data_IF_217705251818
#
_entry.id   IF_217705251818
#
_cell.length_a   1.000
_cell.length_b   1.000
_cell.length_c   1.000
_cell.angle_alpha   90.00
_cell.angle_beta   90.00
_cell.angle_gamma   90.00
#
_symmetry.space_group_name_H-M   'P 1'
#
loop_
_entity.id
_entity.type
_entity.pdbx_description
1 polymer ?
#
# COMPACT_ATOMS: atom_id res chain seq x y z
N UNK A 1 -43.18 3.29 20.50
CA UNK A 1 -43.88 3.63 19.59
C UNK A 1 -45.44 4.66 19.84
N UNK A 2 -46.54 4.61 18.74
CA UNK A 2 -47.36 5.19 19.23
C UNK A 2 -48.64 4.56 20.46
N UNK A 3 -48.20 2.97 20.07
CA UNK A 3 -49.48 2.06 20.64
C UNK A 3 -48.44 2.42 22.50
N UNK A 4 -47.27 2.66 22.76
CA UNK A 4 -47.00 2.69 23.98
C UNK A 4 -46.97 4.09 24.35
N UNK A 5 -47.05 5.18 23.90
CA UNK A 5 -47.34 6.53 24.52
C UNK A 5 -48.67 6.21 24.54
N UNK A 6 -50.02 5.28 23.76
CA UNK A 6 -51.12 5.85 24.28
C UNK A 6 -51.30 4.57 25.57
N UNK A 7 -50.40 3.60 26.23
CA UNK A 7 -50.87 3.01 27.29
C UNK A 7 -50.44 3.33 28.08
N UNK A 8 -49.39 4.69 28.42
CA UNK A 8 -48.84 5.31 28.97
C UNK A 8 -49.72 6.50 29.39
N UNK A 9 -50.65 6.64 29.10
CA UNK A 9 -51.79 7.50 29.01
C UNK A 9 -51.49 9.05 28.63
N UNK A 10 -50.43 9.19 27.76
CA UNK A 10 -49.94 10.46 27.13
C UNK A 10 -51.22 10.68 26.20
N UNK A 11 -51.95 11.90 26.31
CA UNK A 11 -53.07 12.63 25.38
C UNK A 11 -51.71 12.65 24.27
N UNK A 12 -51.98 12.58 23.23
CA UNK A 12 -51.30 13.12 21.75
C UNK A 12 -52.46 14.34 21.46
N UNK A 13 -51.80 15.54 20.73
CA UNK A 13 -52.32 16.32 20.37
C UNK A 13 -52.77 16.32 19.12
N UNK A 14 -54.21 16.69 19.17
CA UNK A 14 -55.39 16.74 17.87
C UNK A 14 -54.56 16.99 16.22
N UNK A 15 -53.84 18.24 16.69
CA UNK A 15 -53.37 18.31 15.46
C UNK A 15 -51.57 19.44 15.53
N UNK A 16 -50.79 19.23 14.76
CA UNK A 16 -49.76 19.80 15.20
C UNK A 16 -49.64 21.09 14.01
N UNK A 17 -48.88 22.34 14.65
CA UNK A 17 -48.04 23.40 13.60
C UNK A 17 -46.80 22.76 13.39
N UNK A 18 -46.38 23.16 12.31
CA UNK A 18 -45.15 23.21 11.66
C UNK A 18 -44.81 24.54 11.57
N UNK A 19 -43.64 24.91 11.84
CA UNK A 19 -42.73 26.03 11.36
C UNK A 19 -41.10 25.75 10.94
N UNK A 20 -41.47 26.32 9.60
CA UNK A 20 -39.98 25.54 8.65
C UNK A 20 -39.19 26.54 8.04
N UNK A 21 -38.05 26.42 8.68
CA UNK A 21 -37.28 27.94 8.71
C UNK A 21 -36.05 27.48 8.30
N UNK A 22 -35.65 28.19 6.36
CA UNK A 22 -34.89 27.20 5.32
C UNK A 22 -33.26 28.18 5.97
N UNK A 23 -32.49 27.39 5.33
CA UNK A 23 -30.62 27.50 5.51
C UNK A 23 -30.41 26.92 4.18
N UNK A 24 -28.82 27.09 4.09
CA UNK A 24 -28.94 27.05 2.67
C UNK A 24 -29.01 25.04 1.99
N UNK A 25 -28.43 24.34 3.26
CA UNK A 25 -28.34 22.85 2.98
C UNK A 25 -29.33 22.61 3.50
N UNK A 26 -30.36 23.13 4.12
CA UNK A 26 -32.11 22.14 4.35
C UNK A 26 -32.85 23.51 5.44
N UNK A 27 -33.58 22.89 6.14
CA UNK A 27 -34.36 23.03 7.27
C UNK A 27 -34.20 23.34 8.60
N UNK A 28 -34.68 23.88 9.26
CA UNK A 28 -35.05 23.41 10.74
C UNK A 28 -36.72 23.77 10.73
N UNK A 29 -37.18 22.44 11.05
CA UNK A 29 -38.58 22.53 11.75
C UNK A 29 -38.62 22.45 13.23
N UNK A 30 -39.88 23.43 13.25
CA UNK A 30 -40.22 23.87 15.40
C UNK A 30 -41.89 23.16 15.02
N UNK A 31 -41.77 22.38 15.82
CA UNK A 31 -43.33 21.54 15.98
C UNK A 31 -43.80 22.22 17.25
N UNK A 32 -45.00 22.75 17.02
CA UNK A 32 -45.61 23.47 18.21
C UNK A 32 -47.16 22.59 17.93
N UNK A 33 -48.42 23.21 19.41
CA UNK A 33 -49.76 22.38 19.33
C UNK A 33 -50.51 23.83 19.72
N UNK A 34 -49.76 25.15 19.13
CA UNK A 34 -50.66 25.77 19.33
C UNK A 34 -49.72 27.27 18.21
N UNK A 35 -50.78 28.24 17.61
CA UNK A 35 -50.06 29.29 16.81
C UNK A 35 -48.96 29.82 17.87
N UNK A 36 -47.81 30.17 17.55
CA UNK A 36 -46.71 31.08 18.06
C UNK A 36 -45.75 32.27 16.79
N UNK A 37 -46.86 32.79 16.52
CA UNK A 37 -46.46 33.75 15.53
C UNK A 37 -45.34 34.60 15.83
N UNK A 38 -45.63 35.12 17.13
CA UNK A 38 -44.32 35.80 17.42
C UNK A 38 -43.00 35.30 17.74
N UNK A 39 -42.22 33.86 17.80
CA UNK A 39 -41.55 33.13 17.46
C UNK A 39 -41.13 32.90 16.32
N UNK A 40 -41.46 33.15 15.07
CA UNK A 40 -41.44 33.24 13.67
C UNK A 40 -39.61 33.66 13.70
N UNK A 41 -39.68 35.15 14.11
CA UNK A 41 -38.13 35.90 14.01
C UNK A 41 -37.48 35.07 14.80
N UNK A 42 -37.38 34.01 16.01
CA UNK A 42 -36.98 33.48 16.95
C UNK A 42 -36.21 32.27 16.22
N UNK A 43 -37.13 31.45 15.15
CA UNK A 43 -37.03 30.47 14.67
C UNK A 43 -36.36 30.77 12.92
N UNK A 44 -36.15 31.98 12.48
CA UNK A 44 -35.46 32.48 11.03
C UNK A 44 -33.71 32.49 12.29
N UNK A 45 -33.65 33.39 13.30
CA UNK A 45 -32.61 33.61 13.78
C UNK A 45 -31.90 31.80 14.18
N UNK A 46 -32.52 31.05 14.72
CA UNK A 46 -31.93 29.56 14.99
C UNK A 46 -31.34 28.63 13.77
N UNK A 47 -32.19 29.07 12.97
CA UNK A 47 -31.95 28.61 11.53
C UNK A 47 -30.67 29.49 10.86
N UNK A 48 -30.49 30.65 10.90
CA UNK A 48 -29.10 31.16 10.69
C UNK A 48 -28.41 30.56 11.51
N UNK A 49 -27.99 30.66 12.99
CA UNK A 49 -26.96 30.08 13.70
C UNK A 49 -26.84 28.87 13.69
N UNK A 50 -27.52 28.03 13.26
CA UNK A 50 -27.64 26.70 12.58
C UNK A 50 -26.63 26.29 11.28
N UNK A 51 -27.15 27.17 10.30
CA UNK A 51 -26.32 27.61 9.27
C UNK A 51 -24.70 27.60 9.06
N UNK A 52 -24.69 28.67 10.18
CA UNK A 52 -23.03 29.19 10.22
C UNK A 52 -22.34 27.59 10.80
N UNK A 53 -23.13 27.56 12.18
CA UNK A 53 -22.59 26.21 12.72
C UNK A 53 -22.67 24.47 11.62
N UNK A 54 -23.38 24.63 11.07
CA UNK A 54 -23.14 23.37 9.86
C UNK A 54 -22.37 23.50 8.96
N UNK A 55 -22.30 24.85 8.31
CA UNK A 55 -21.46 25.22 7.22
C UNK A 55 -19.74 24.68 7.61
N UNK A 56 -19.74 25.40 8.88
CA UNK A 56 -18.00 24.98 9.77
C UNK A 56 -17.84 23.81 9.58
N UNK A 57 -19.03 22.55 10.10
CA UNK A 57 -18.86 21.42 10.27
C UNK A 57 -18.41 20.87 8.65
N UNK A 58 -18.98 21.59 8.31
CA UNK A 58 -18.58 20.91 6.19
C UNK A 58 -17.48 21.16 5.90
N UNK A 59 -17.04 22.23 5.94
CA UNK A 59 -15.63 23.26 5.55
C UNK A 59 -14.54 22.61 6.78
N UNK A 60 -14.78 22.10 8.02
CA UNK A 60 -13.71 21.03 8.97
C UNK A 60 -13.51 19.54 7.83
N UNK A 61 -14.72 19.21 8.08
CA UNK A 61 -14.79 17.80 7.14
C UNK A 61 -13.90 17.63 5.88
N UNK A 62 -14.33 18.65 5.24
CA UNK A 62 -13.68 19.25 3.68
C UNK A 62 -11.79 19.38 3.84
N UNK A 63 -11.58 20.25 4.98
CA UNK A 63 -10.53 20.02 5.41
C UNK A 63 -9.84 19.18 5.48
N UNK A 64 -10.34 18.39 6.51
CA UNK A 64 -9.72 17.25 6.80
C UNK A 64 -9.53 16.14 6.00
N UNK A 65 -10.25 15.92 5.06
CA UNK A 65 -10.23 14.91 3.98
C UNK A 65 -9.00 15.25 2.94
N UNK A 66 -8.95 16.46 2.55
CA UNK A 66 -8.02 17.51 1.86
C UNK A 66 -6.72 17.02 2.76
N UNK A 67 -6.17 17.30 3.65
CA UNK A 67 -5.35 17.10 4.80
C UNK A 67 -5.09 15.53 5.16
N UNK A 68 -5.56 14.94 4.70
CA UNK A 68 -5.84 13.42 4.67
C UNK A 68 -4.76 12.70 3.19
N UNK A 69 -5.83 13.22 2.45
CA UNK A 69 -5.07 12.87 1.16
C UNK A 69 -3.75 13.64 0.57
N UNK A 70 -3.75 14.64 1.29
CA UNK A 70 -2.28 15.34 0.82
C UNK A 70 -1.25 14.66 1.78
N UNK A 71 -1.90 14.03 2.56
CA UNK A 71 -0.33 13.13 3.66
C UNK A 71 0.17 12.10 2.91
N UNK A 72 -0.88 11.12 1.92
CA UNK A 72 -0.85 10.31 1.07
C UNK A 72 -0.14 10.21 0.15
N UNK A 73 -0.54 11.71 -0.50
CA UNK A 73 -0.02 11.92 -1.85
C UNK A 73 1.95 12.02 -1.54
N UNK A 74 2.16 12.78 -0.53
CA UNK A 74 2.89 13.44 -0.07
C UNK A 74 4.49 12.02 0.45
N UNK A 75 3.66 10.91 1.18
CA UNK A 75 4.01 9.73 1.41
C UNK A 75 4.61 9.03 0.13
N UNK A 76 3.69 8.99 -0.76
CA UNK A 76 3.53 8.69 -2.23
C UNK A 76 4.80 8.83 -3.12
N UNK A 77 5.14 10.33 -3.23
CA UNK A 77 6.16 10.94 -3.71
C UNK A 77 7.51 10.73 -3.02
N UNK A 78 7.30 10.60 -1.75
CA UNK A 78 9.07 9.83 -0.85
C UNK A 78 9.39 8.45 -1.25
N UNK A 79 8.12 7.87 -1.72
CA UNK A 79 8.29 6.01 -2.09
C UNK A 79 8.80 6.51 -3.47
N UNK A 80 8.39 7.25 -4.45
CA UNK A 80 8.75 7.22 -5.69
C UNK A 80 9.98 7.92 -5.84
N UNK A 81 10.57 8.87 -5.32
CA UNK A 81 11.42 9.62 -5.22
C UNK A 81 12.72 8.20 -4.85
N UNK A 82 12.37 7.39 -3.80
CA UNK A 82 13.27 6.34 -3.11
C UNK A 82 13.49 5.50 -4.05
N UNK A 83 12.47 5.25 -4.72
CA UNK A 83 12.40 3.81 -5.55
C UNK A 83 13.07 4.55 -6.76
N UNK A 84 13.31 5.93 -7.48
CA UNK A 84 13.86 6.10 -8.64
C UNK A 84 15.20 6.61 -8.60
N UNK A 85 15.77 6.84 -7.31
CA UNK A 85 16.86 6.80 -6.86
C UNK A 85 18.40 5.52 -7.15
N UNK A 86 17.52 4.01 -7.27
CA UNK A 86 18.00 3.11 -7.09
C UNK A 86 18.41 2.62 -8.65
N UNK A 87 20.12 2.13 -8.26
CA UNK A 87 20.86 2.02 -9.04
C UNK A 87 21.19 0.21 -8.92
N UNK A 88 20.72 -0.60 -7.68
CA UNK A 88 21.26 -1.90 -8.16
C UNK A 88 19.79 -2.63 -7.40
N UNK A 89 19.62 -3.78 -7.40
CA UNK A 89 18.76 -4.67 -6.44
C UNK A 89 19.14 -4.63 -5.30
N UNK A 90 20.16 -4.35 -4.98
CA UNK A 90 20.56 -3.93 -3.48
C UNK A 90 19.69 -3.00 -3.03
N UNK A 91 19.07 -1.96 -3.66
CA UNK A 91 18.82 -0.98 -3.58
C UNK A 91 17.12 -1.25 -2.55
N UNK A 92 16.23 -2.38 -3.23
CA UNK A 92 15.30 -2.92 -2.63
C UNK A 92 14.78 -2.62 -1.34
N UNK A 93 16.06 -3.34 -0.25
CA UNK A 93 15.89 -3.16 0.76
C UNK A 93 15.48 -1.77 1.45
N UNK A 94 15.86 -0.25 0.74
CA UNK A 94 15.91 1.18 1.23
C UNK A 94 14.90 0.99 1.31
N UNK A 95 14.33 1.01 -0.67
CA UNK A 95 12.89 1.11 -0.80
C UNK A 95 11.78 0.53 0.49
N UNK A 96 11.93 -0.74 0.23
CA UNK A 96 10.84 -1.59 1.53
C UNK A 96 10.93 -0.60 3.04
N UNK A 97 12.17 -0.23 3.51
CA UNK A 97 12.05 0.34 4.34
C UNK A 97 11.68 1.81 4.44
N UNK A 98 11.47 2.56 3.16
CA UNK A 98 10.54 4.02 2.97
C UNK A 98 9.44 3.18 3.01
N UNK A 99 8.98 2.86 2.32
CA UNK A 99 8.02 2.25 2.73
C UNK A 99 6.99 1.80 3.58
N UNK A 100 7.79 1.12 4.60
CA UNK A 100 7.44 0.81 5.80
C UNK A 100 7.40 2.37 6.85
N UNK A 101 8.06 3.24 6.84
CA UNK A 101 8.17 4.47 7.43
C UNK A 101 7.13 5.10 6.98
N UNK A 102 7.06 5.30 5.66
CA UNK A 102 5.83 6.25 5.41
C UNK A 102 4.39 5.75 5.43
N UNK A 103 4.22 4.65 5.61
CA UNK A 103 2.94 3.93 5.97
C UNK A 103 2.55 4.16 7.16
N UNK A 104 3.44 3.65 8.28
CA UNK A 104 3.32 4.24 9.67
C UNK A 104 3.11 5.77 10.20
N UNK A 105 4.14 6.59 9.14
CA UNK A 105 3.47 8.07 9.14
C UNK A 105 2.10 8.24 8.98
N UNK A 106 1.36 7.62 8.11
CA UNK A 106 0.02 7.40 7.76
C UNK A 106 -0.82 6.31 8.88
N UNK A 107 -0.17 6.55 9.94
CA UNK A 107 -0.90 5.84 11.13
C UNK A 107 -2.17 4.73 10.48
N UNK A 108 -1.97 3.82 9.97
CA UNK A 108 -3.02 2.62 8.96
C UNK A 108 -3.09 1.86 10.41
N UNK A 109 -4.37 1.19 11.05
CA UNK A 109 -4.54 0.80 11.95
C UNK A 109 -4.47 -0.76 11.70
N UNK A 110 -3.70 -1.12 12.53
CA UNK A 110 -3.11 -2.92 12.24
C UNK A 110 -1.97 -2.77 11.37
N UNK A 111 -1.33 -2.00 10.75
CA UNK A 111 -0.19 -2.51 9.87
C UNK A 111 1.46 -2.81 10.88
N UNK A 112 1.77 -3.65 10.06
CA UNK A 112 3.30 -4.14 10.58
C UNK A 112 4.13 -4.59 9.95
N UNK A 113 4.15 -4.32 8.58
CA UNK A 113 4.96 -4.25 7.73
C UNK A 113 4.32 -4.31 6.35
N UNK A 114 6.05 -3.77 5.53
CA UNK A 114 5.82 -3.92 4.00
C UNK A 114 6.86 -4.63 3.31
N UNK A 115 6.27 -5.42 1.97
CA UNK A 115 7.09 -6.34 1.14
C UNK A 115 7.34 -5.71 -0.13
N UNK A 116 8.10 -6.28 -0.51
CA UNK A 116 8.17 -6.27 -2.25
C UNK A 116 8.63 -7.56 -2.48
N UNK A 117 8.07 -8.03 -3.45
CA UNK A 117 8.11 -9.19 -4.06
C UNK A 117 7.97 -9.01 -5.28
N UNK A 118 9.21 -9.59 -5.79
CA UNK A 118 9.28 -10.14 -7.63
C UNK A 118 9.44 -11.31 -8.02
N UNK A 119 8.61 -11.46 -8.60
CA UNK A 119 8.71 -12.95 -9.46
C UNK A 119 9.10 -12.84 -10.97
N UNK A 120 10.40 -13.70 -10.83
CA UNK A 120 11.18 -14.47 -11.76
C UNK A 120 10.54 -15.26 -13.09
N UNK A 121 10.93 -15.45 -14.25
CA UNK A 121 10.50 -16.43 -15.11
C UNK A 121 10.37 -17.61 -14.83
N UNK A 122 11.13 -18.08 -14.04
CA UNK A 122 11.43 -19.43 -13.68
C UNK A 122 10.51 -19.78 -12.05
N UNK A 123 10.08 -18.73 -11.90
CA UNK A 123 8.79 -18.81 -10.65
C UNK A 123 9.67 -18.97 -9.13
N UNK A 124 10.83 -18.28 -9.12
CA UNK A 124 11.98 -17.45 -8.06
C UNK A 124 10.88 -16.85 -7.50
N UNK A 125 10.42 -16.29 -6.21
CA UNK A 125 10.37 -15.32 -5.82
C UNK A 125 11.56 -14.37 -4.66
N UNK A 126 11.51 -13.28 -4.68
CA UNK A 126 12.56 -12.96 -4.51
C UNK A 126 11.59 -11.78 -3.51
N UNK A 127 11.60 -11.83 -1.84
CA UNK A 127 11.39 -11.20 -0.82
C UNK A 127 12.32 -9.89 -0.49
N UNK A 128 11.65 -9.16 -0.46
CA UNK A 128 12.48 -7.89 0.25
C UNK A 128 11.21 -7.53 1.18
N UNK A 129 11.74 -7.71 2.81
CA UNK A 129 11.02 -7.85 3.65
C UNK A 129 11.41 -6.93 5.35
N UNK A 130 10.41 -6.04 5.59
CA UNK A 130 10.88 -4.81 6.39
C UNK A 130 9.54 -4.97 7.75
N UNK A 131 9.21 -5.56 8.71
CA UNK A 131 8.11 -6.19 9.59
C UNK A 131 8.47 -6.03 10.96
N UNK A 132 7.66 -6.07 11.50
CA UNK A 132 7.45 -6.26 12.85
C UNK A 132 6.00 -7.08 13.44
N UNK A 133 6.12 -8.54 12.98
CA UNK A 133 4.81 -9.47 13.10
C UNK A 133 4.38 -9.26 14.34
N UNK A 134 2.91 -9.26 14.12
CA UNK A 134 2.46 -8.84 15.58
C UNK A 134 2.72 -7.47 16.29
N UNK A 135 3.29 -6.24 16.00
CA UNK A 135 3.86 -5.19 16.43
C UNK A 135 5.41 -5.77 17.43
N UNK A 136 5.52 -6.72 17.66
CA UNK A 136 6.52 -6.93 18.83
C UNK A 136 8.04 -6.91 18.30
N UNK A 137 8.18 -4.93 18.40
CA UNK A 137 9.54 -4.57 18.95
C UNK A 137 9.82 -3.83 17.20
N UNK A 138 10.99 -3.51 17.41
CA UNK A 138 11.39 -2.61 15.96
C UNK A 138 11.26 -3.93 15.25
N UNK A 139 11.01 -2.94 13.86
CA UNK A 139 10.69 -4.07 12.48
C UNK A 139 12.39 -4.76 11.84
N UNK A 140 12.45 -5.32 11.75
CA UNK A 140 13.39 -6.46 10.90
C UNK A 140 13.46 -6.56 9.46
N UNK A 141 14.34 -6.39 9.17
CA UNK A 141 14.52 -6.42 7.22
C UNK A 141 15.10 -7.83 7.40
N UNK A 142 14.73 -8.34 6.18
CA UNK A 142 15.25 -9.25 5.41
C UNK A 142 15.18 -9.47 3.99
N UNK A 143 16.09 -10.25 3.27
CA UNK A 143 16.29 -10.51 2.36
C UNK A 143 16.20 -11.75 1.36
N UNK A 144 15.07 -12.41 1.02
CA UNK A 144 14.69 -13.78 0.78
C UNK A 144 14.81 -14.04 -0.62
N UNK A 145 15.29 -15.27 -0.87
CA UNK A 145 14.88 -15.89 -2.63
C UNK A 145 14.33 -17.28 -2.23
N UNK A 146 13.51 -17.53 -2.88
CA UNK A 146 12.95 -19.04 -3.03
C UNK A 146 11.87 -19.68 -4.28
N UNK A 147 12.13 -20.89 -4.65
CA UNK A 147 11.60 -21.45 -5.51
C UNK A 147 10.24 -21.56 -4.53
N UNK A 148 8.69 -21.13 -6.19
CA UNK A 148 7.40 -20.84 -5.19
C UNK A 148 6.48 -22.10 -5.03
N UNK A 149 6.99 -23.16 -6.39
CA UNK A 149 6.69 -24.15 -6.21
C UNK A 149 7.17 -25.16 -5.23
N UNK A 150 7.84 -24.92 -4.26
CA UNK A 150 8.30 -25.69 -3.09
C UNK A 150 7.60 -26.04 -1.82
N UNK A 151 6.69 -24.48 -1.85
CA UNK A 151 5.81 -23.70 -0.75
C UNK A 151 4.87 -23.82 -0.93
N UNK A 152 3.80 -24.54 -0.91
CA UNK A 152 2.03 -24.51 -1.02
C UNK A 152 1.60 -23.09 -0.15
N UNK A 153 1.67 -22.51 0.56
CA UNK A 153 1.46 -21.35 1.37
C UNK A 153 2.49 -19.93 0.65
N UNK A 154 3.28 -19.97 1.03
CA UNK A 154 4.05 -19.21 1.03
C UNK A 154 4.98 -19.15 -0.70
N UNK A 155 4.45 -19.71 -1.42
CA UNK A 155 5.32 -19.87 -2.77
C UNK A 155 3.72 -19.95 -4.03
N UNK A 156 3.22 -21.18 -3.67
CA UNK A 156 2.21 -21.20 -4.77
C UNK A 156 0.75 -20.59 -4.65
N UNK A 157 0.21 -20.05 -3.65
CA UNK A 157 -0.90 -19.45 -3.17
C UNK A 157 -0.26 -18.09 -3.79
N UNK A 158 0.66 -17.47 -3.25
CA UNK A 158 1.32 -16.00 -4.12
C UNK A 158 1.49 -16.45 -5.40
N UNK A 159 1.53 -16.83 -5.86
CA UNK A 159 1.69 -17.01 -7.56
C UNK A 159 0.47 -17.36 -8.13
N UNK A 160 -0.26 -17.62 -7.19
CA UNK A 160 -1.59 -18.13 -8.19
C UNK A 160 -2.26 -16.52 -8.23
N UNK A 161 -2.57 -15.90 -6.73
CA UNK A 161 -2.99 -14.97 -6.68
C UNK A 161 -2.65 -14.00 -7.51
N UNK A 162 -1.30 -13.55 -8.05
CA UNK A 162 -0.66 -12.77 -8.73
C UNK A 162 -1.18 -13.20 -9.90
N UNK A 163 -1.27 -14.11 -10.49
CA UNK A 163 -1.65 -14.77 -11.98
C UNK A 163 -2.97 -14.58 -12.06
N UNK A 164 -3.91 -14.48 -11.12
CA UNK A 164 -5.68 -13.81 -11.66
C UNK A 164 -5.55 -12.67 -12.07
N UNK A 165 -4.60 -11.59 -11.70
CA UNK A 165 -4.94 -10.46 -12.06
C UNK A 165 -5.30 -9.27 -12.01
N UNK A 166 -5.69 -9.53 -10.55
CA UNK A 166 -5.92 -8.34 -9.96
C UNK A 166 -5.39 -7.35 -10.01
N UNK A 167 -5.74 -6.12 -9.41
CA UNK A 167 -4.72 -5.00 -9.83
C UNK A 167 -4.68 -4.85 -7.74
N UNK A 168 -5.46 -5.54 -6.85
CA UNK A 168 -5.50 -5.42 -5.43
C UNK A 168 -6.35 -6.50 -5.13
N UNK A 169 -4.87 -7.56 -4.10
CA UNK A 169 -5.00 -9.00 -3.34
C UNK A 169 -5.45 -8.92 -2.01
N UNK A 170 -6.08 -9.36 -1.96
CA UNK A 170 -6.20 -9.54 0.08
C UNK A 170 -6.03 -11.00 0.36
N UNK A 171 -4.62 -11.29 1.09
CA UNK A 171 -4.38 -12.75 1.10
C UNK A 171 -4.58 -12.77 2.99
N UNK A 172 -5.24 -13.51 3.16
CA UNK A 172 -5.59 -14.00 4.47
C UNK A 172 -5.22 -15.29 5.18
N UNK A 173 -4.69 -15.25 6.16
CA UNK A 173 -4.16 -16.17 7.17
C UNK A 173 -4.46 -16.04 8.59
N UNK A 174 -5.18 -17.05 8.68
CA UNK A 174 -6.04 -17.50 10.08
C UNK A 174 -4.74 -17.83 10.44
N UNK A 175 -5.02 -18.32 11.94
CA UNK A 175 -4.18 -18.86 13.17
C UNK A 175 -3.90 -20.38 12.48
N UNK A 176 -4.78 -21.16 11.69
CA UNK A 176 -4.17 -22.49 11.07
C UNK A 176 -3.18 -22.92 9.81
N UNK A 177 -3.76 -21.41 9.12
CA UNK A 177 -3.06 -20.79 7.77
C UNK A 177 -1.52 -21.13 8.73
N UNK A 178 -1.61 -19.49 9.31
CA UNK A 178 0.05 -19.10 9.88
C UNK A 178 0.82 -20.09 10.37
N UNK A 179 0.40 -21.16 11.46
CA UNK A 179 0.73 -21.97 11.97
C UNK A 179 1.64 -23.10 10.83
N UNK A 180 0.40 -23.11 9.72
CA UNK A 180 1.39 -24.11 8.60
C UNK A 180 2.21 -23.31 7.47
N UNK A 181 1.92 -22.16 7.61
CA UNK A 181 3.09 -21.13 6.74
C UNK A 181 4.52 -21.26 7.53
N UNK A 182 4.67 -20.83 8.64
CA UNK A 182 5.65 -21.41 9.79
C UNK A 182 6.35 -22.67 9.55
N UNK A 183 5.95 -23.49 9.06
CA UNK A 183 6.62 -24.46 8.66
C UNK A 183 7.26 -24.95 7.60
N UNK A 184 6.50 -23.65 6.58
CA UNK A 184 7.60 -23.78 5.05
C UNK A 184 8.39 -21.97 5.33
N UNK A 185 7.96 -21.30 6.39
CA UNK A 185 8.93 -20.13 6.56
C UNK A 185 10.45 -21.30 7.38
N UNK A 186 10.02 -22.28 8.39
CA UNK A 186 11.40 -23.07 8.35
C UNK A 186 12.41 -23.18 7.86
N UNK A 187 11.52 -23.70 6.62
CA UNK A 187 12.85 -24.18 5.79
C UNK A 187 13.42 -23.10 4.50
N UNK A 188 12.58 -21.90 4.60
CA UNK A 188 13.36 -20.80 3.93
C UNK A 188 14.06 -19.80 4.57
N UNK A 189 13.89 -19.14 6.13
CA UNK A 189 14.49 -18.94 6.85
C UNK A 189 13.69 -18.95 7.93
N UNK A 190 14.90 -19.52 9.03
CA UNK A 190 14.66 -20.21 10.16
C UNK A 190 14.44 -18.65 11.34
N UNK A 191 15.04 -18.00 11.02
CA UNK A 191 14.94 -16.36 12.30
C UNK A 191 13.68 -16.16 11.81
N UNK A 192 13.09 -15.81 10.31
CA UNK A 192 11.73 -15.59 10.51
C UNK A 192 10.76 -16.22 11.41
N UNK A 193 11.07 -17.84 10.94
CA UNK A 193 9.73 -18.55 11.18
C UNK A 193 10.46 -18.44 12.84
N UNK A 194 11.25 -18.44 13.29
CA UNK A 194 11.20 -17.94 15.10
C UNK A 194 10.77 -16.64 15.39
N UNK A 195 10.65 -14.92 15.17
CA UNK A 195 9.95 -13.82 14.82
C UNK A 195 8.09 -14.36 15.08
N UNK A 196 7.96 -15.01 13.70
CA UNK A 196 6.43 -15.21 13.65
C UNK A 196 5.79 -16.57 14.98
N UNK A 197 7.11 -17.40 15.08
CA UNK A 197 6.16 -18.43 16.00
C UNK A 197 6.14 -17.75 17.74
N UNK A 198 7.01 -17.05 17.69
CA UNK A 198 7.19 -16.02 18.90
C UNK A 198 6.12 -15.28 18.78
N UNK A 199 5.77 -14.25 17.81
CA UNK A 199 4.48 -13.84 17.93
C UNK A 199 3.10 -14.46 18.30
N UNK A 200 3.05 -15.74 17.56
CA UNK A 200 1.95 -16.64 17.57
C UNK A 200 1.96 -16.62 18.86
N UNK A 201 2.80 -17.56 19.84
CA UNK A 201 3.19 -18.14 20.97
C UNK A 201 2.56 -17.15 22.01
N UNK A 202 3.05 -15.77 21.91
CA UNK A 202 2.56 -14.70 22.61
C UNK A 202 0.79 -14.39 22.70
N UNK A 203 0.66 -14.22 21.71
CA UNK A 203 -0.47 -13.97 21.68
C UNK A 203 -0.88 -12.73 20.33
N UNK A 204 0.32 -12.42 19.98
CA UNK A 204 0.13 -11.05 19.20
C UNK A 204 -0.14 -11.19 18.16
N UNK A 205 0.09 -12.55 17.44
CA UNK A 205 -0.25 -12.72 15.76
C UNK A 205 -1.05 -13.74 16.43
N UNK A 206 -2.69 -13.54 15.65
CA UNK A 206 -3.68 -14.50 15.80
C UNK A 206 -4.37 -14.65 14.60
N UNK A 207 -3.97 -13.60 13.37
CA UNK A 207 -4.65 -13.13 12.40
C UNK A 207 -3.73 -12.50 11.39
N UNK A 208 -3.64 -12.68 10.27
CA UNK A 208 -2.97 -11.78 9.34
C UNK A 208 -3.95 -11.71 8.06
N UNK A 209 -3.67 -10.56 7.61
CA UNK A 209 -4.24 -10.36 6.14
C UNK A 209 -2.63 -9.05 5.51
N UNK A 210 -2.44 -10.01 3.87
CA UNK A 210 -1.64 -8.80 3.26
C UNK A 210 -2.50 -7.82 2.67
N UNK A 211 -2.35 -6.71 1.92
CA UNK A 211 -2.95 -6.06 1.67
C UNK A 211 -2.21 -5.23 0.38
N UNK A 212 -2.23 -6.85 -0.61
CA UNK A 212 -1.08 -6.49 -1.87
C UNK A 212 -1.28 -5.72 -2.76
N UNK A 213 -0.53 -4.92 -3.47
CA UNK A 213 -0.83 -4.16 -5.22
C UNK A 213 0.18 -5.30 -5.93
N UNK A 214 -0.46 -5.24 -7.13
CA UNK A 214 -0.17 -6.51 -8.03
C UNK A 214 0.98 -5.05 -8.99
N UNK A 215 2.58 -5.35 -9.07
CA UNK A 215 3.39 -5.29 -10.24
C UNK A 215 3.07 -6.27 -11.32
N UNK A 216 3.77 -5.67 -12.30
CA UNK A 216 3.99 -6.65 -13.85
C UNK A 216 4.82 -8.04 -13.14
N UNK A 217 5.75 -7.95 -12.85
CA UNK A 217 6.36 -8.78 -11.91
C UNK A 217 6.68 -9.33 -11.14
N UNK A 218 5.45 -8.90 -10.23
CA UNK A 218 5.24 -9.04 -8.69
C UNK A 218 4.62 -8.50 -7.89
N UNK A 219 4.78 -7.85 -7.01
CA UNK A 219 3.67 -7.39 -5.93
C UNK A 219 4.58 -6.12 -4.53
N UNK A 220 3.95 -5.86 -4.20
CA UNK A 220 3.63 -4.97 -2.72
C UNK A 220 2.48 -5.52 -2.00
N UNK A 221 3.25 -5.55 -0.65
CA UNK A 221 2.40 -6.22 0.24
C UNK A 221 2.68 -5.35 1.67
N UNK A 222 1.51 -5.21 2.05
CA UNK A 222 1.29 -4.41 3.48
C UNK A 222 0.99 -5.48 4.62
N UNK A 223 1.71 -5.76 5.62
CA UNK A 223 1.02 -6.83 6.61
C UNK A 223 0.26 -6.45 7.74
N UNK A 224 -0.65 -6.88 7.90
CA UNK A 224 -2.01 -6.22 8.78
C UNK A 224 -2.30 -7.51 9.87
N UNK A 225 -2.73 -6.80 10.85
CA UNK A 225 -3.37 -7.86 12.02
C UNK A 225 -4.48 -7.04 12.12
N UNK A 226 -5.08 -6.41 11.32
CA UNK A 226 -6.49 -6.01 11.07
C UNK A 226 -6.95 -6.21 9.64
N UNK A 227 -8.26 -6.15 9.15
CA UNK A 227 -8.74 -6.60 8.20
C UNK A 227 -8.79 -5.36 7.46
N UNK A 228 -7.73 -5.35 5.94
CA UNK A 228 -7.87 -3.70 5.56
C UNK A 228 -8.80 -3.52 4.90
N UNK A 229 -9.70 -2.03 4.92
CA UNK A 229 -9.90 -1.42 4.75
C UNK A 229 -10.09 -0.31 3.07
N UNK A 230 -10.93 0.18 3.28
CA UNK A 230 -10.95 0.96 1.62
C UNK A 230 -9.58 2.32 1.91
N UNK A 231 -9.18 2.48 2.75
CA UNK A 231 -8.00 3.41 2.87
C UNK A 231 -6.60 2.35 2.79
N UNK A 232 -6.80 1.97 3.54
CA UNK A 232 -5.51 0.46 3.57
C UNK A 232 -5.55 0.34 1.56
N UNK A 233 -6.65 0.03 1.16
CA UNK A 233 -6.48 -0.65 -0.08
C UNK A 233 -6.26 0.71 -1.61
N UNK A 234 -6.60 1.93 -1.09
CA UNK A 234 -6.19 3.19 -1.63
C UNK A 234 -4.77 3.74 -1.88
N UNK A 235 -4.54 3.68 -0.72
CA UNK A 235 -3.04 3.84 -0.48
C UNK A 235 -2.08 2.38 -0.90
N UNK A 236 -2.66 1.22 -0.85
CA UNK A 236 -1.43 -0.04 -1.59
C UNK A 236 -1.50 0.55 -2.86
N UNK A 237 -2.76 0.30 -3.84
CA UNK A 237 -2.76 0.65 -5.09
C UNK A 237 -2.00 1.79 -5.76
N UNK A 238 -2.08 3.41 -4.44
CA UNK A 238 -1.62 4.29 -4.89
C UNK A 238 0.32 3.95 -5.03
N UNK A 239 0.58 3.42 -3.98
CA UNK A 239 1.97 3.22 -3.28
C UNK A 239 2.56 2.03 -4.78
N UNK A 240 1.47 1.01 -4.93
CA UNK A 240 2.11 0.25 -6.16
C UNK A 240 2.29 0.63 -7.48
N UNK A 241 1.51 1.48 -7.74
CA UNK A 241 1.88 2.75 -8.87
C UNK A 241 2.75 2.97 -9.00
N UNK A 242 3.17 3.91 -7.59
CA UNK A 242 4.26 4.90 -8.00
C UNK A 242 5.65 4.32 -7.75
N UNK A 243 5.80 3.08 -7.00
CA UNK A 243 7.16 1.82 -7.14
C UNK A 243 7.26 1.58 -8.59
N UNK A 244 5.92 0.85 -9.51
CA UNK A 244 5.68 0.45 -10.52
C UNK A 244 6.73 1.54 -11.95
N UNK A 245 6.00 2.49 -11.99
CA UNK A 245 6.59 3.85 -12.63
C UNK A 245 8.24 3.56 -12.29
N UNK A 246 8.66 3.88 -10.97
CA UNK A 246 10.35 4.06 -10.57
C UNK A 246 11.68 2.21 -11.16
N UNK A 247 10.20 1.64 -10.95
CA UNK A 247 11.01 0.46 -11.27
C UNK A 247 11.22 0.39 -12.59
N UNK A 248 9.84 0.34 -13.57
CA UNK A 248 9.90 0.10 -15.10
C UNK A 248 11.28 1.40 -15.48
N UNK A 249 11.14 2.38 -15.04
CA UNK A 249 12.43 3.09 -15.60
C UNK A 249 13.66 2.55 -15.26
N UNK A 250 13.81 1.79 -14.13
CA UNK A 250 15.38 1.47 -13.07
C UNK A 250 15.43 0.14 -14.39
N UNK A 251 14.57 -1.00 -14.92
CA UNK A 251 15.14 -2.23 -15.76
C UNK A 251 15.18 -1.08 -16.89
N UNK A 252 14.47 -0.25 -17.80
CA UNK A 252 14.83 0.37 -18.82
C UNK A 252 16.66 1.10 -18.56
N UNK A 253 17.09 1.49 -17.78
CA UNK A 253 18.18 2.42 -17.47
C UNK A 253 18.83 0.91 -17.92
N UNK A 254 18.95 -0.19 -16.86
CA UNK A 254 19.79 -1.66 -16.50
C UNK A 254 19.97 -1.74 -18.15
N UNK A 255 18.70 -2.19 -18.50
CA UNK A 255 18.98 -2.42 -20.35
C UNK A 255 19.89 -1.69 -21.40
N UNK A 256 19.36 -0.66 -20.92
CA UNK A 256 19.90 0.60 -21.72
C UNK A 256 21.32 0.35 -21.74
N UNK A 257 21.95 0.60 -20.67
CA UNK A 257 23.04 0.16 -19.61
C UNK A 257 24.05 -0.68 -20.48
N UNK A 258 23.54 -1.87 -20.14
CA UNK A 258 23.98 -3.30 -21.10
C UNK A 258 24.21 -3.26 -22.33
N UNK A 259 23.19 -3.07 -23.24
CA UNK A 259 23.07 -2.59 -24.77
C UNK A 259 24.54 -1.80 -24.92
N UNK A 260 24.35 -0.53 -24.29
CA UNK A 260 25.50 0.45 -24.83
C UNK A 260 27.10 -0.18 -24.36
N UNK A 261 27.01 -0.76 -23.72
CA UNK A 261 28.39 -1.85 -22.46
C UNK A 261 28.61 -2.88 -24.09
N UNK A 262 27.34 -3.58 -24.30
CA UNK A 262 27.73 -4.81 -25.85
C UNK A 262 28.09 -4.08 -26.74
N UNK A 263 28.07 -2.63 -27.07
CA UNK A 263 28.06 -1.88 -28.77
C UNK A 263 29.35 -1.24 -28.39
N UNK A 264 29.89 -1.29 -27.21
CA UNK A 264 31.27 -1.26 -26.99
C UNK A 264 32.25 -1.99 -26.99
N UNK A 265 31.94 -3.37 -26.64
CA UNK A 265 32.57 -4.58 -26.90
C UNK A 265 32.75 -5.13 -28.22
N UNK A 266 31.61 -4.82 -28.96
CA UNK A 266 31.31 -5.23 -30.32
C UNK A 266 32.53 -3.82 -31.24
N UNK A 267 32.09 -2.65 -31.24
CA UNK A 267 32.87 -1.52 -31.35
C UNK A 267 34.72 -1.75 -31.01
N UNK A 268 35.31 -2.20 -30.09
CA UNK A 268 36.76 -2.57 -29.69
C UNK A 268 36.82 -3.87 -30.61
N UNK A 269 36.03 -4.94 -30.69
CA UNK A 269 36.38 -6.10 -31.10
C UNK A 269 36.42 -5.84 -33.08
N UNK A 270 35.49 -5.10 -33.60
CA UNK A 270 35.63 -4.94 -35.07
C UNK A 270 37.08 -3.74 -35.24
N UNK A 271 37.75 -3.28 -34.27
CA UNK A 271 38.70 -2.43 -33.87
C UNK A 271 40.11 -2.96 -34.14
N UNK A 272 39.99 -4.43 -33.35
CA UNK A 272 40.93 -5.40 -33.62
C UNK A 272 40.63 -5.84 -34.85
N UNK A 273 39.70 -6.74 -35.22
CA UNK A 273 39.64 -7.28 -36.07
C UNK A 273 39.66 -6.79 -37.38
N UNK A 274 39.83 -5.28 -37.65
CA UNK A 274 40.24 -4.61 -38.63
C UNK A 274 41.53 -3.92 -38.84
N UNK A 275 42.09 -3.88 -37.87
CA UNK A 275 44.01 -3.70 -37.47
C UNK A 275 44.62 -5.46 -37.44
N UNK A 276 44.20 -6.27 -37.17
CA UNK A 276 44.40 -7.45 -37.73
C UNK A 276 44.54 -7.77 -39.22
N UNK A 277 43.66 -7.48 -39.60
CA UNK A 277 43.35 -7.50 -41.23
C UNK A 277 44.14 -7.15 -42.45
N UNK A 278 44.64 -5.88 -41.63
CA UNK A 278 45.54 -4.77 -42.57
C UNK A 278 46.97 -4.96 -42.40
N UNK A 279 47.19 -6.07 -41.28
CA UNK A 279 48.64 -6.33 -41.03
C UNK A 279 49.41 -7.11 -41.99
N UNK A 280 50.25 -6.58 -42.47
CA UNK A 280 51.29 -6.99 -43.77
C UNK A 280 52.70 -7.87 -43.07
N UNK A 281 53.18 -7.70 -42.26
CA UNK A 281 53.83 -8.31 -41.15
C UNK A 281 53.74 -8.72 -40.26
N UNK A 282 54.47 -9.85 -39.51
CA UNK A 282 54.17 -10.65 -38.13
C UNK A 282 54.33 -10.02 -36.75
N UNK A 283 55.34 -9.08 -37.22
CA UNK A 283 55.84 -8.21 -35.73
C UNK A 283 54.81 -6.79 -35.19
N UNK A 284 53.79 -6.53 -36.64
CA UNK A 284 52.87 -5.88 -36.17
C UNK A 284 51.96 -6.02 -35.03
N UNK A 285 52.04 -7.48 -34.89
CA UNK A 285 51.01 -7.97 -33.70
C UNK A 285 51.24 -7.35 -32.70
N UNK A 286 52.20 -7.04 -32.19
CA UNK A 286 52.53 -6.20 -30.79
C UNK A 286 51.77 -5.04 -31.15
N UNK A 287 51.16 -4.12 -31.68
CA UNK A 287 50.85 -2.82 -31.99
C UNK A 287 49.34 -3.15 -31.94
N UNK A 288 48.58 -4.49 -32.24
CA UNK A 288 47.12 -5.36 -32.80
C UNK A 288 46.76 -5.24 -31.02
N UNK A 289 47.89 -5.79 -29.96
CA UNK A 289 47.85 -6.06 -28.78
C UNK A 289 47.75 -5.19 -27.50
N UNK A 290 48.01 -3.82 -28.40
CA UNK A 290 48.20 -2.84 -27.52
C UNK A 290 46.67 -1.54 -27.35
N UNK A 291 46.00 -1.84 -28.28
CA UNK A 291 44.50 -1.73 -28.96
C UNK A 291 43.48 -1.78 -27.99
#
# INVERSE_FOLDING_TARGET
>A
TLAELKAAGVQLPTFQIFYIAYFDQGYLMFITYEPVPEFQEIFKRFAKVFEQTYTRFLDLQKAEVQAREAKIEAAVERVRAEAMAMHSTSDFEIVVKQLLQQIQHLNLEGFTGAQIILIDEKEFLTVWDCSSPGNMGDPKSATIKYEAKKFPIMGVEILNKWKEGNPYIVMDFDLKKLRAAVKEWKKINETIAGIITDAISGGHLTHQWDACGRLKNGMIAFDMIKPPDDDVRNITIKMTHAFEQAYTRFLDLQKAEAQAREAQIEAALEKVRSRTMAMQHSDELLDVASI
#
